data_IF_555752928511
#
_entry.id   IF_555752928511
#
_cell.length_a   1.000
_cell.length_b   1.000
_cell.length_c   1.000
_cell.angle_alpha   90.00
_cell.angle_beta   90.00
_cell.angle_gamma   90.00
#
_symmetry.space_group_name_H-M   'P 1'
#
loop_
_entity.id
_entity.type
_entity.pdbx_description
1 polymer ?
#
# COMPACT_ATOMS: atom_id res chain seq x y z
N UNK A 1 -29.36 -1.77 33.06
CA UNK A 1 -29.33 -2.39 31.54
C UNK A 1 -29.18 -1.56 30.91
N UNK A 2 -27.29 -1.12 30.46
CA UNK A 2 -26.67 -0.18 29.51
C UNK A 2 -26.94 -0.88 28.42
N UNK A 3 -27.65 -0.72 26.88
CA UNK A 3 -27.56 -1.32 25.65
C UNK A 3 -26.28 -0.23 24.87
N UNK A 4 -24.93 -0.75 25.02
CA UNK A 4 -24.24 0.32 24.09
C UNK A 4 -24.43 -0.63 22.62
N UNK A 5 -25.30 0.34 21.88
CA UNK A 5 -25.22 0.19 20.71
C UNK A 5 -23.76 1.06 19.82
N UNK A 6 -23.30 -0.08 19.37
CA UNK A 6 -21.53 0.23 18.71
C UNK A 6 -22.05 -0.31 17.01
N UNK A 7 -22.90 1.02 16.66
CA UNK A 7 -22.96 0.76 14.95
C UNK A 7 -21.77 1.34 14.07
N UNK A 8 -20.32 0.57 14.58
CA UNK A 8 -19.53 0.48 13.69
C UNK A 8 -19.80 -0.22 12.42
N UNK A 9 -20.45 1.08 11.07
CA UNK A 9 -20.98 0.81 9.90
C UNK A 9 -19.20 0.54 9.15
N UNK A 10 -18.69 -0.74 9.03
CA UNK A 10 -18.49 -1.46 8.29
C UNK A 10 -18.58 -1.74 7.06
N UNK A 11 -17.71 -1.51 6.43
CA UNK A 11 -18.49 -2.30 4.62
C UNK A 11 -19.23 -1.26 3.71
N UNK A 12 -18.25 -0.65 3.37
CA UNK A 12 -18.34 0.07 2.24
C UNK A 12 -18.29 -1.35 1.00
N UNK A 13 -19.04 -1.31 0.49
CA UNK A 13 -19.68 -2.29 -0.94
C UNK A 13 -18.14 -2.99 -1.19
N UNK A 14 -16.80 -3.71 -0.54
CA UNK A 14 -16.05 -4.11 -1.53
C UNK A 14 -16.23 -4.85 -2.43
N UNK A 15 -17.53 -5.67 -2.82
CA UNK A 15 -18.08 -6.72 -3.30
C UNK A 15 -18.62 -6.17 -5.25
N UNK A 16 -18.07 -5.08 -5.11
CA UNK A 16 -18.73 -4.47 -6.78
C UNK A 16 -17.31 -3.63 -7.72
N UNK A 17 -16.25 -3.47 -6.79
CA UNK A 17 -15.17 -3.13 -7.48
C UNK A 17 -14.46 -4.32 -8.72
N UNK A 18 -14.69 -3.94 -9.89
CA UNK A 18 -13.39 -4.77 -11.04
C UNK A 18 -11.85 -4.72 -9.88
N UNK A 19 -11.46 -5.93 -10.18
CA UNK A 19 -10.27 -6.41 -9.43
C UNK A 19 -9.17 -5.32 -10.16
N UNK A 20 -7.99 -4.59 -9.05
CA UNK A 20 -7.29 -3.65 -9.33
C UNK A 20 -6.20 -4.33 -10.75
N UNK A 21 -6.09 -3.64 -11.98
CA UNK A 21 -4.54 -4.26 -12.46
C UNK A 21 -3.53 -4.42 -12.23
N UNK A 22 -3.09 -4.02 -10.72
CA UNK A 22 -2.01 -4.20 -10.11
C UNK A 22 -2.33 -5.92 -9.10
N UNK A 23 -3.65 -6.29 -8.52
CA UNK A 23 -4.39 -7.64 -7.81
C UNK A 23 -4.12 -8.32 -8.89
N UNK A 24 -4.53 -8.19 -9.85
CA UNK A 24 -4.43 -9.01 -11.00
C UNK A 24 -3.04 -9.46 -11.40
N UNK A 25 -1.89 -8.89 -11.73
CA UNK A 25 -0.78 -9.03 -12.43
C UNK A 25 -0.10 -9.71 -11.27
N UNK A 26 -0.46 -9.84 -9.87
CA UNK A 26 0.65 -9.98 -8.51
C UNK A 26 -0.85 -11.43 -8.54
N UNK A 27 -1.48 -11.96 -8.63
CA UNK A 27 -2.51 -13.44 -9.10
C UNK A 27 -1.67 -14.35 -9.96
N UNK A 28 -1.63 -13.66 -10.95
CA UNK A 28 -1.31 -14.02 -11.98
C UNK A 28 0.37 -14.19 -12.02
N UNK A 29 0.98 -13.69 -11.24
CA UNK A 29 2.47 -14.26 -11.31
C UNK A 29 2.80 -15.29 -9.55
N UNK A 30 2.07 -15.13 -9.22
CA UNK A 30 2.24 -16.08 -7.62
C UNK A 30 0.58 -16.68 -7.14
N UNK A 31 0.49 -17.80 -7.12
CA UNK A 31 -0.45 -18.43 -6.28
C UNK A 31 -0.04 -18.70 -4.96
N UNK A 32 1.18 -18.16 -4.24
CA UNK A 32 1.10 -17.75 -2.65
C UNK A 32 0.29 -17.07 -1.99
N UNK A 33 -0.24 -17.01 -0.87
CA UNK A 33 -1.18 -15.76 -0.26
C UNK A 33 -0.28 -14.82 -0.31
N UNK A 34 0.90 -15.19 0.51
CA UNK A 34 1.69 -14.03 0.94
C UNK A 34 1.74 -12.54 0.26
N UNK A 35 1.84 -13.21 -1.46
CA UNK A 35 1.81 -12.08 -2.04
C UNK A 35 0.67 -10.76 -2.37
N UNK A 36 -0.72 -10.90 -1.86
CA UNK A 36 -1.99 -10.79 -1.71
C UNK A 36 -2.08 -10.16 -0.67
N UNK A 37 -1.22 -10.30 0.64
CA UNK A 37 -1.97 -9.62 1.66
C UNK A 37 -1.62 -8.24 2.19
N UNK A 38 -2.77 -7.66 2.59
CA UNK A 38 -2.54 -7.08 3.03
C UNK A 38 -1.93 -5.74 3.63
N UNK A 39 -0.96 -6.70 3.86
CA UNK A 39 0.36 -5.99 4.64
C UNK A 39 1.26 -5.92 4.01
N UNK A 40 1.56 -6.96 2.89
CA UNK A 40 2.79 -6.92 1.55
C UNK A 40 2.36 -6.27 0.64
N UNK A 41 1.11 -5.85 0.39
CA UNK A 41 0.78 -4.72 -0.69
C UNK A 41 1.00 -3.45 -0.02
N UNK A 42 0.96 -3.02 1.42
CA UNK A 42 1.16 -2.17 2.03
C UNK A 42 2.28 -2.00 1.95
N UNK A 43 3.38 -2.92 2.51
CA UNK A 43 4.53 -2.83 2.96
C UNK A 43 5.90 -2.38 1.17
N UNK A 44 5.07 -3.21 0.15
CA UNK A 44 5.30 -2.88 -1.08
C UNK A 44 5.28 -1.39 -1.16
N UNK A 45 4.15 -1.12 -1.44
CA UNK A 45 3.71 0.42 -1.75
C UNK A 45 4.66 1.95 -0.84
N UNK A 46 4.56 1.57 0.36
CA UNK A 46 5.54 2.34 1.71
C UNK A 46 6.78 2.15 1.06
N UNK A 47 7.58 0.89 0.61
CA UNK A 47 8.87 0.85 -0.02
C UNK A 47 8.98 2.23 -0.94
N UNK A 48 8.16 1.57 -2.21
CA UNK A 48 7.86 2.37 -3.61
C UNK A 48 8.02 4.26 -3.29
N UNK A 49 6.80 4.62 -2.01
CA UNK A 49 7.11 5.84 -1.68
C UNK A 49 7.71 6.82 -1.19
N UNK A 50 8.54 5.93 0.04
CA UNK A 50 9.66 5.81 0.50
C UNK A 50 11.11 6.41 -0.11
N UNK A 51 11.25 5.19 -0.96
CA UNK A 51 12.58 5.67 -1.74
C UNK A 51 12.79 6.63 -2.64
N UNK A 52 11.75 7.14 -3.08
CA UNK A 52 12.57 8.74 -3.55
C UNK A 52 12.45 9.76 -3.00
N UNK A 53 11.73 9.85 -1.47
CA UNK A 53 12.06 10.58 -0.50
C UNK A 53 13.14 10.62 -0.04
N UNK A 54 13.64 9.87 0.64
CA UNK A 54 14.98 9.46 1.26
C UNK A 54 15.71 9.46 0.16
N UNK A 55 15.66 9.19 -0.78
CA UNK A 55 16.88 9.75 -1.83
C UNK A 55 17.20 11.22 -2.30
N UNK A 56 16.24 11.78 -2.42
CA UNK A 56 16.26 13.40 -2.38
C UNK A 56 16.56 13.89 -1.10
N UNK A 57 16.38 13.32 -0.01
CA UNK A 57 17.32 13.71 1.62
C UNK A 57 18.54 13.02 1.73
N UNK A 58 19.14 12.57 0.35
CA UNK A 58 20.92 11.83 1.11
C UNK A 58 20.32 11.01 1.74
N UNK A 59 19.66 10.02 2.50
CA UNK A 59 19.82 8.75 3.15
C UNK A 59 19.75 7.70 2.24
N UNK A 60 20.93 7.05 2.67
CA UNK A 60 21.10 5.71 1.59
C UNK A 60 20.82 4.65 2.37
N UNK A 61 19.32 3.87 1.79
CA UNK A 61 18.97 2.50 2.69
C UNK A 61 19.00 1.22 1.72
N UNK A 62 20.45 0.48 1.87
CA UNK A 62 20.02 -0.74 1.05
C UNK A 62 19.09 -1.64 1.46
N UNK A 63 18.11 -1.41 2.32
CA UNK A 63 16.76 -2.04 2.05
C UNK A 63 15.37 -1.62 2.09
N UNK A 64 15.63 0.20 1.67
CA UNK A 64 14.29 0.89 1.57
C UNK A 64 14.64 1.24 -0.25
N UNK A 65 15.82 1.34 -0.80
CA UNK A 65 16.58 1.84 -1.63
C UNK A 65 16.49 0.73 -3.38
N UNK A 66 17.04 -0.29 -2.54
CA UNK A 66 17.18 -1.45 -3.32
C UNK A 66 15.89 -2.83 -3.87
N UNK A 67 15.24 -2.12 -4.56
CA UNK A 67 14.15 -3.35 -4.83
C UNK A 67 14.58 -4.53 -5.00
N UNK A 68 14.33 -5.44 -4.21
CA UNK A 68 14.81 -6.69 -4.36
C UNK A 68 13.26 -7.50 -5.67
N UNK A 69 14.36 -7.16 -6.91
CA UNK A 69 14.13 -8.27 -8.10
C UNK A 69 12.92 -9.20 -8.68
N UNK A 70 11.99 -8.07 -8.15
CA UNK A 70 10.71 -8.68 -9.32
C UNK A 70 9.83 -7.51 -9.44
N UNK A 71 10.04 -7.16 -10.41
CA UNK A 71 9.29 -5.53 -11.07
C UNK A 71 7.39 -5.82 -10.86
N UNK A 72 7.50 -7.32 -10.97
CA UNK A 72 5.55 -7.51 -11.76
C UNK A 72 4.66 -7.79 -9.96
N UNK A 73 5.34 -7.57 -8.84
CA UNK A 73 5.18 -7.48 -7.47
C UNK A 73 4.77 -5.85 -7.10
N UNK A 74 5.46 -5.14 -7.85
CA UNK A 74 5.18 -3.32 -7.29
C UNK A 74 4.19 -3.20 -8.34
N UNK A 75 3.88 -1.89 -7.69
CA UNK A 75 3.52 -0.75 -9.31
C UNK A 75 4.05 -0.23 -9.99
N UNK A 76 3.74 0.04 -11.27
CA UNK A 76 4.35 0.85 -12.04
C UNK A 76 3.99 2.23 -11.85
N UNK A 77 5.04 3.13 -12.26
CA UNK A 77 4.71 4.74 -12.01
C UNK A 77 3.47 4.83 -12.04
N UNK A 78 2.76 4.68 -12.98
CA UNK A 78 1.48 5.35 -13.47
C UNK A 78 0.53 4.98 -12.52
N UNK A 79 0.73 3.54 -11.62
CA UNK A 79 0.09 2.94 -10.77
C UNK A 79 0.35 3.75 -9.42
N UNK A 80 1.09 4.26 -9.27
CA UNK A 80 1.68 4.70 -8.06
C UNK A 80 1.44 6.05 -7.68
N UNK A 81 1.54 7.07 -8.82
CA UNK A 81 1.01 8.37 -9.15
C UNK A 81 -0.46 8.55 -8.75
N UNK A 82 -1.07 7.09 -8.78
CA UNK A 82 -2.61 7.69 -7.96
C UNK A 82 -2.40 7.15 -6.23
N UNK A 83 -2.05 6.04 -6.09
CA UNK A 83 -1.66 6.19 -4.57
C UNK A 83 -0.91 6.79 -3.79
N UNK A 84 -0.04 8.17 -4.55
CA UNK A 84 1.03 9.03 -3.40
C UNK A 84 -0.37 9.72 -2.81
N UNK A 85 -0.69 10.27 -3.19
CA UNK A 85 -1.56 11.67 -2.70
C UNK A 85 -2.30 11.31 -1.56
N UNK A 86 -2.99 9.16 -1.21
CA UNK A 86 -3.38 8.69 -0.16
C UNK A 86 -1.96 8.55 0.86
N UNK A 87 -1.31 8.03 0.72
CA UNK A 87 0.09 7.78 1.40
C UNK A 87 0.77 9.86 2.35
N UNK A 88 1.04 10.61 1.47
CA UNK A 88 0.87 11.96 1.87
C UNK A 88 -0.48 12.41 2.92
N UNK A 89 -1.44 12.02 2.61
CA UNK A 89 -2.35 12.51 4.04
C UNK A 89 -2.51 10.95 4.44
N UNK A 90 -1.88 10.13 4.76
CA UNK A 90 -1.54 9.12 5.96
C UNK A 90 -0.92 9.84 6.19
N UNK A 91 0.10 10.24 5.89
CA UNK A 91 1.53 10.61 7.11
C UNK A 91 1.21 11.87 7.82
N UNK A 92 0.26 12.73 7.08
CA UNK A 92 -0.22 14.04 7.68
C UNK A 92 -0.90 13.65 8.65
N UNK A 93 -2.04 12.59 8.97
CA UNK A 93 -2.79 12.16 9.99
C UNK A 93 -2.14 11.59 10.69
N UNK A 94 -1.05 10.71 10.75
CA UNK A 94 0.14 9.92 11.82
C UNK A 94 0.55 10.94 12.51
N UNK A 95 1.14 11.90 11.76
CA UNK A 95 1.56 13.19 12.52
C UNK A 95 1.43 13.82 13.09
N UNK A 96 0.01 14.11 13.51
CA UNK A 96 -1.11 14.97 13.97
C UNK A 96 -1.43 14.05 15.27
N UNK A 97 -1.76 12.79 14.83
CA UNK A 97 -1.35 12.00 16.30
C UNK A 97 -0.43 11.47 17.12
N UNK A 98 0.80 11.62 16.81
CA UNK A 98 1.82 11.41 17.49
C UNK A 98 2.84 12.64 17.39
#
# INVERSE_FOLDING_TARGET
>A
MFGYLWGLTTHSDASKKKPSTFLKRIEDYSNKPYYVERSEIFARLFEQYVAPKLKQNGVASSFLMDTKYTRVVYMTPTELKRVVPHFDRLLVLMRAAF
#
